data_IF_117618686470
#
_entry.id   IF_117618686470
#
_cell.length_a   1.000
_cell.length_b   1.000
_cell.length_c   1.000
_cell.angle_alpha   90.00
_cell.angle_beta   90.00
_cell.angle_gamma   90.00
#
_symmetry.space_group_name_H-M   'P 1'
#
loop_
_entity.id
_entity.type
_entity.pdbx_description
1 polymer ?
#
# COMPACT_ATOMS: atom_id res chain seq x y z
N UNK A 1 13.38 10.04 1.72
CA UNK A 1 12.46 10.75 3.00
C UNK A 1 12.13 9.52 3.42
N UNK A 2 11.71 9.38 5.07
CA UNK A 2 10.97 8.67 6.09
C UNK A 2 9.68 8.28 5.65
N UNK A 3 9.34 7.43 6.08
CA UNK A 3 7.77 6.82 6.20
C UNK A 3 7.13 8.13 6.51
N UNK A 4 7.51 8.99 7.69
CA UNK A 4 6.35 10.07 8.20
C UNK A 4 6.57 11.11 7.45
N UNK A 5 8.02 11.31 6.97
CA UNK A 5 8.02 12.67 5.66
C UNK A 5 6.87 12.60 4.52
N UNK A 6 7.02 11.21 4.42
CA UNK A 6 6.14 11.00 2.79
C UNK A 6 4.71 10.72 3.38
N UNK A 7 4.28 10.31 4.26
CA UNK A 7 2.88 10.70 4.84
C UNK A 7 2.24 12.02 5.20
N UNK A 8 3.63 12.71 5.91
CA UNK A 8 3.35 14.47 6.11
C UNK A 8 3.22 14.88 4.37
N UNK A 9 4.06 14.92 3.44
CA UNK A 9 3.92 15.33 2.64
C UNK A 9 2.78 15.22 1.72
N UNK A 10 2.05 14.02 1.98
CA UNK A 10 0.73 13.75 0.98
C UNK A 10 -0.64 14.05 1.85
N UNK A 11 -0.56 13.93 3.10
CA UNK A 11 -1.57 14.75 3.92
C UNK A 11 -1.92 16.35 3.78
N UNK A 12 -0.33 17.12 3.54
CA UNK A 12 -0.28 18.34 3.18
C UNK A 12 -0.84 18.31 1.64
N UNK A 13 -0.82 17.63 1.18
CA UNK A 13 -1.37 17.62 -0.56
C UNK A 13 -0.44 16.84 -1.50
N UNK A 14 0.56 17.01 -1.22
CA UNK A 14 1.77 16.18 -2.33
C UNK A 14 1.10 14.74 -3.07
N UNK A 15 1.43 14.69 -4.40
CA UNK A 15 0.89 13.88 -5.29
C UNK A 15 2.17 12.36 -4.86
N UNK A 16 1.43 11.35 -5.00
CA UNK A 16 2.59 10.14 -4.71
C UNK A 16 2.28 8.94 -5.45
N UNK A 17 3.24 8.35 -5.74
CA UNK A 17 3.12 6.77 -6.84
C UNK A 17 4.03 6.20 -6.42
N UNK A 18 3.25 4.68 -6.19
CA UNK A 18 3.85 3.46 -5.68
C UNK A 18 3.78 2.75 -7.00
N UNK A 19 4.87 2.40 -6.88
CA UNK A 19 5.36 0.83 -7.96
C UNK A 19 5.78 0.03 -7.60
N UNK A 20 5.14 -1.12 -7.29
CA UNK A 20 5.43 -2.40 -6.57
C UNK A 20 6.51 -3.14 -6.97
N UNK A 21 6.48 -3.55 -8.70
CA UNK A 21 6.97 -3.98 -9.20
C UNK A 21 8.45 -3.48 -9.29
N UNK A 22 8.70 -2.45 -10.10
CA UNK A 22 9.90 -1.25 -9.87
C UNK A 22 10.45 -0.83 -8.81
N UNK A 23 10.06 -1.54 -7.28
CA UNK A 23 10.50 -0.93 -6.10
C UNK A 23 10.47 0.70 -5.81
N UNK A 24 9.67 0.85 -6.55
CA UNK A 24 9.92 3.00 -6.54
C UNK A 24 8.52 3.75 -5.81
N UNK A 25 8.80 4.12 -4.33
CA UNK A 25 7.75 5.56 -4.49
C UNK A 25 8.28 7.28 -5.41
N UNK A 26 7.52 7.72 -5.45
CA UNK A 26 7.75 9.60 -5.97
C UNK A 26 6.55 10.07 -5.09
N UNK A 27 6.99 11.23 -4.77
CA UNK A 27 6.58 12.43 -4.38
C UNK A 27 6.49 13.18 -5.53
N UNK A 28 5.43 14.10 -6.03
CA UNK A 28 5.40 15.16 -6.58
C UNK A 28 6.33 14.90 -7.81
N UNK A 29 6.23 13.68 -8.61
CA UNK A 29 7.21 13.17 -9.97
C UNK A 29 8.58 12.91 -8.75
N UNK A 30 9.19 13.26 -7.93
CA UNK A 30 10.82 12.81 -8.11
C UNK A 30 10.72 11.55 -6.93
N UNK A 31 11.29 10.48 -7.18
CA UNK A 31 11.87 9.44 -6.49
C UNK A 31 12.35 9.59 -5.01
N UNK A 32 11.86 9.61 -4.40
CA UNK A 32 12.07 9.34 -2.63
C UNK A 32 12.16 8.14 -1.93
N UNK A 33 12.20 6.99 -2.66
CA UNK A 33 12.61 5.53 -1.97
C UNK A 33 12.37 4.97 -3.70
N UNK A 34 13.52 3.85 -3.20
CA UNK A 34 13.99 3.03 -4.29
C UNK A 34 14.91 1.65 -4.11
N UNK A 35 15.17 0.69 -4.63
CA UNK A 35 15.46 -0.67 -4.33
C UNK A 35 16.78 -0.70 -3.50
N UNK A 36 17.90 0.78 -4.03
CA UNK A 36 19.07 1.18 -2.90
C UNK A 36 18.92 1.32 -2.05
N UNK A 37 17.97 2.10 -1.54
CA UNK A 37 17.08 2.59 -0.32
C UNK A 37 16.69 1.35 0.83
N UNK A 38 17.77 0.36 0.77
CA UNK A 38 16.91 -0.69 1.87
C UNK A 38 17.36 -0.67 2.82
N UNK A 39 16.39 -0.56 3.77
CA UNK A 39 15.91 0.06 5.61
C UNK A 39 17.38 -0.67 5.86
N UNK A 40 18.49 -0.74 6.48
CA UNK A 40 19.69 -1.00 7.20
C UNK A 40 19.45 -1.52 8.26
N UNK A 41 18.91 -0.96 9.19
CA UNK A 41 18.23 -1.31 11.06
C UNK A 41 16.79 -1.35 11.09
N UNK A 42 16.12 -2.31 10.53
CA UNK A 42 14.57 -2.88 10.73
C UNK A 42 14.77 -4.02 11.54
N UNK A 43 14.16 -4.33 12.15
CA UNK A 43 13.77 -5.97 12.84
C UNK A 43 13.18 -6.95 11.89
N UNK A 44 13.60 -8.23 11.23
CA UNK A 44 12.80 -8.90 10.02
C UNK A 44 11.78 -9.73 11.12
N UNK A 45 10.22 -9.07 10.12
CA UNK A 45 9.24 -9.56 10.70
C UNK A 45 8.57 -10.97 10.44
N UNK A 46 7.60 -11.38 10.84
CA UNK A 46 6.99 -12.69 10.36
C UNK A 46 6.49 -12.46 8.93
N UNK A 47 5.83 -13.52 7.91
CA UNK A 47 5.35 -13.22 7.44
C UNK A 47 3.78 -12.64 8.00
N UNK A 48 3.23 -13.21 9.18
CA UNK A 48 2.10 -13.48 10.15
C UNK A 48 1.87 -11.87 10.55
N UNK A 49 3.07 -11.20 10.91
CA UNK A 49 3.22 -10.19 11.71
C UNK A 49 3.05 -9.24 10.40
N UNK A 50 3.69 -9.24 9.31
CA UNK A 50 3.34 -8.28 7.71
C UNK A 50 2.12 -8.20 7.58
N UNK A 51 1.16 -9.65 7.08
CA UNK A 51 0.66 -9.45 6.36
C UNK A 51 -1.01 -9.00 7.79
N UNK A 52 -0.76 -8.96 9.19
CA UNK A 52 -1.71 -8.29 9.79
C UNK A 52 -1.56 -7.04 10.05
N UNK A 53 -0.40 -6.41 9.45
CA UNK A 53 -0.26 -4.85 9.77
C UNK A 53 -0.58 -4.65 8.64
N UNK A 54 -0.90 -5.29 7.11
CA UNK A 54 -1.28 -4.51 5.95
C UNK A 54 -2.93 -5.21 5.92
N UNK A 55 -3.28 -5.86 6.73
CA UNK A 55 -4.75 -6.15 7.00
C UNK A 55 -5.31 -4.68 7.74
N UNK A 56 -4.86 -4.35 9.04
CA UNK A 56 -5.34 -3.35 9.83
C UNK A 56 -5.67 -1.97 8.89
N UNK A 57 -4.04 -1.53 7.80
CA UNK A 57 -4.25 -0.52 7.34
C UNK A 57 -4.80 -0.76 5.86
N UNK A 58 -5.02 -1.77 5.70
CA UNK A 58 -6.31 -1.87 4.10
C UNK A 58 -7.57 -1.41 4.56
N UNK A 59 -7.99 -2.25 6.28
CA UNK A 59 -9.54 -2.27 6.48
C UNK A 59 -9.49 -0.37 7.04
N UNK A 60 -8.39 0.43 7.35
CA UNK A 60 -8.51 1.73 7.83
C UNK A 60 -8.67 2.87 6.20
N UNK A 61 -7.60 1.98 4.98
CA UNK A 61 -7.87 2.60 3.94
C UNK A 61 -9.45 2.26 2.82
N UNK A 62 -9.98 1.03 3.48
CA UNK A 62 -11.22 0.46 2.65
C UNK A 62 -12.59 1.54 3.45
N UNK A 63 -12.63 1.90 4.81
CA UNK A 63 -13.43 2.45 5.35
C UNK A 63 -12.73 4.45 5.34
N UNK A 64 -11.80 4.53 4.44
CA UNK A 64 -11.60 5.81 3.99
C UNK A 64 -12.39 6.92 3.43
N UNK A 65 -12.42 8.23 3.85
CA UNK A 65 -13.39 9.01 3.30
C UNK A 65 -12.49 9.41 2.10
N UNK A 66 -13.58 9.71 1.14
CA UNK A 66 -12.98 9.93 -0.93
C UNK A 66 -12.54 11.34 -0.10
N UNK A 67 -12.05 11.93 -1.54
CA UNK A 67 -12.35 13.22 -1.96
C UNK A 67 -11.86 13.68 -3.27
N UNK A 68 -12.58 14.88 -3.85
CA UNK A 68 -11.99 15.05 -5.30
C UNK A 68 -10.64 14.45 -5.45
N UNK A 69 -9.69 15.07 -5.08
CA UNK A 69 -8.39 14.59 -5.55
C UNK A 69 -8.22 13.28 -5.62
N UNK A 70 -8.96 12.04 -4.46
CA UNK A 70 -8.71 10.77 -5.08
C UNK A 70 -9.85 9.92 -5.98
N UNK A 71 -10.70 10.69 -6.16
CA UNK A 71 -11.75 10.38 -7.11
C UNK A 71 -10.99 11.09 -8.56
N UNK A 72 -10.36 11.71 -8.60
CA UNK A 72 -9.42 11.73 -9.55
C UNK A 72 -8.50 10.47 -10.09
N UNK A 73 -8.00 9.90 -9.42
CA UNK A 73 -7.11 9.24 -9.99
C UNK A 73 -7.97 7.69 -10.59
N UNK A 74 -7.01 7.75 -11.22
CA UNK A 74 -7.66 6.67 -12.14
C UNK A 74 -6.94 4.98 -11.90
N UNK A 75 -6.43 4.80 -11.37
CA UNK A 75 -5.58 3.92 -10.63
C UNK A 75 -4.96 3.46 -9.50
N UNK A 76 -6.03 2.20 -8.93
CA UNK A 76 -5.46 2.12 -7.51
C UNK A 76 -5.59 0.22 -7.81
N UNK A 77 -4.36 0.01 -6.43
CA UNK A 77 -4.26 -1.24 -6.68
C UNK A 77 -5.32 -1.91 -5.41
N UNK A 78 -5.68 -1.32 -4.95
CA UNK A 78 -6.96 -1.59 -3.74
C UNK A 78 -8.21 -1.26 -3.70
N UNK A 79 -9.32 -1.54 -3.59
CA UNK A 79 -10.57 -1.31 -3.79
C UNK A 79 -10.56 -0.44 -2.27
N UNK A 80 -11.36 0.50 -2.22
CA UNK A 80 -11.82 0.92 -0.79
C UNK A 80 -13.86 1.27 -1.13
N UNK A 81 -14.50 1.29 -0.13
CA UNK A 81 -16.30 1.63 -0.43
C UNK A 81 -16.39 3.01 -1.03
N UNK A 82 -16.91 2.91 -2.10
CA UNK A 82 -17.70 4.41 -2.50
C UNK A 82 -18.41 4.94 -1.28
N UNK A 83 -18.22 6.64 -1.18
CA UNK A 83 -19.38 7.27 -0.41
C UNK A 83 -20.69 6.80 0.21
N UNK A 84 -20.69 6.58 -0.23
CA UNK A 84 -22.59 5.97 -0.53
C UNK A 84 -22.28 4.26 0.56
N UNK A 85 -21.09 3.86 0.50
CA UNK A 85 -21.38 2.07 1.16
C UNK A 85 -20.49 2.65 2.77
N UNK A 86 -20.19 3.92 2.81
CA UNK A 86 -19.42 4.55 4.47
C UNK A 86 -20.74 4.69 5.57
N UNK A 87 -20.40 4.04 6.32
CA UNK A 87 -20.79 4.27 7.93
C UNK A 87 -20.75 5.70 8.15
N UNK A 88 -22.08 6.21 9.04
CA UNK A 88 -21.53 7.80 9.51
C UNK A 88 -20.33 8.09 10.42
N UNK A 89 -19.92 6.98 11.24
CA UNK A 89 -18.48 6.43 11.99
C UNK A 89 -17.85 7.03 11.13
N UNK A 90 -17.58 6.58 9.75
CA UNK A 90 -16.59 6.59 8.84
C UNK A 90 -16.23 7.66 8.16
N UNK A 91 -17.38 8.44 7.89
CA UNK A 91 -17.91 10.10 7.59
C UNK A 91 -17.04 11.23 8.54
N UNK A 92 -17.53 10.64 9.78
CA UNK A 92 -17.60 11.72 10.14
C UNK A 92 -15.70 11.45 11.88
N UNK A 93 -15.49 10.38 10.88
CA UNK A 93 -13.96 10.05 11.89
C UNK A 93 -12.79 9.50 11.16
N UNK A 94 -13.54 8.73 9.49
CA UNK A 94 -12.36 8.40 8.66
C UNK A 94 -10.90 9.33 8.60
N UNK A 95 -10.02 8.41 7.96
CA UNK A 95 -8.90 8.92 7.63
C UNK A 95 -9.27 9.64 6.17
N UNK A 96 -8.57 10.47 5.69
CA UNK A 96 -8.55 10.87 4.20
C UNK A 96 -8.15 9.71 3.36
N UNK A 97 -8.55 9.42 2.64
CA UNK A 97 -8.67 8.42 1.28
C UNK A 97 -7.33 8.08 0.94
N UNK A 98 -6.23 9.59 0.17
CA UNK A 98 -5.21 9.36 -0.20
C UNK A 98 -4.27 9.19 0.85
N UNK A 99 -4.58 9.48 1.86
CA UNK A 99 -3.35 9.38 3.07
C UNK A 99 -3.75 7.96 3.67
N UNK A 100 -4.58 7.54 3.81
CA UNK A 100 -4.66 5.95 3.60
C UNK A 100 -4.26 4.88 3.14
N UNK A 101 -4.36 5.38 1.64
CA UNK A 101 -3.64 4.63 0.91
C UNK A 101 -2.52 5.03 0.87
N UNK A 102 -1.79 6.11 1.11
CA UNK A 102 -0.14 6.16 0.97
C UNK A 102 0.05 5.21 2.06
N UNK A 103 -0.27 5.22 3.51
CA UNK A 103 0.38 4.42 4.38
C UNK A 103 0.18 3.26 4.04
N UNK A 104 -1.30 2.28 3.50
CA UNK A 104 -0.74 1.09 3.33
C UNK A 104 0.17 0.85 1.88
N UNK A 105 0.21 1.40 0.88
CA UNK A 105 1.03 1.20 0.09
C UNK A 105 2.34 1.28 0.29
N UNK A 106 2.74 2.46 0.97
CA UNK A 106 4.06 2.53 1.03
C UNK A 106 4.57 1.33 2.47
N UNK A 107 4.21 0.94 3.38
CA UNK A 107 3.98 0.36 4.37
C UNK A 107 4.77 -1.31 3.39
N UNK A 108 3.73 -1.52 2.26
CA UNK A 108 3.77 -2.80 1.57
C UNK A 108 5.47 -2.83 0.85
N UNK A 109 5.55 -1.58 -0.16
CA UNK A 109 6.26 -0.94 -0.54
C UNK A 109 7.57 -1.64 0.48
N UNK A 110 7.44 -0.78 1.68
CA UNK A 110 8.69 -0.77 2.14
C UNK A 110 8.87 -2.56 3.23
N UNK A 111 7.68 -3.17 2.93
CA UNK A 111 7.92 -4.86 3.51
C UNK A 111 8.47 -5.80 2.68
N UNK A 112 8.58 -5.23 1.25
CA UNK A 112 9.27 -5.71 0.17
C UNK A 112 10.54 -5.89 -0.22
N UNK A 113 10.71 -4.44 0.17
CA UNK A 113 12.08 -3.81 0.16
C UNK A 113 12.91 -4.44 1.18
N UNK A 114 12.56 -4.58 2.63
CA UNK A 114 13.44 -5.40 3.44
C UNK A 114 13.45 -6.98 3.20
N UNK A 115 12.30 -7.31 2.20
CA UNK A 115 12.29 -8.88 1.82
C UNK A 115 11.40 -9.43 3.24
N UNK A 116 10.61 -8.85 3.86
CA UNK A 116 9.53 -9.41 4.83
C UNK A 116 8.52 -9.75 4.09
N UNK A 117 8.28 -9.69 3.12
CA UNK A 117 7.51 -10.48 2.07
C UNK A 117 7.38 -10.65 0.85
N UNK A 118 7.68 -12.42 1.34
CA UNK A 118 8.14 -13.34 0.46
C UNK A 118 7.46 -13.68 -0.53
N UNK A 119 7.24 -14.64 -1.43
CA UNK A 119 6.14 -15.84 -1.58
C UNK A 119 6.10 -16.93 -1.37
N UNK A 120 4.73 -17.38 -0.62
CA UNK A 120 4.99 -18.20 -0.25
C UNK A 120 4.03 -19.05 -0.92
N UNK A 121 4.06 -20.69 -1.24
CA UNK A 121 4.16 -21.87 -2.35
C UNK A 121 2.38 -21.95 -1.50
N UNK A 122 1.82 -21.71 -0.64
CA UNK A 122 0.56 -22.17 -0.19
C UNK A 122 0.25 -20.92 -0.50
N UNK A 123 0.49 -19.62 -0.84
CA UNK A 123 -0.73 -18.46 -1.37
C UNK A 123 -1.45 -19.19 -3.23
N UNK A 124 -0.88 -20.32 -3.74
CA UNK A 124 -1.01 -20.56 -4.94
C UNK A 124 -0.28 -19.48 -6.06
N UNK A 125 -0.84 -19.62 -7.30
CA UNK A 125 0.16 -19.08 -8.35
C UNK A 125 0.28 -17.57 -8.88
N UNK A 126 -0.97 -17.10 -8.62
CA UNK A 126 -0.81 -15.54 -9.00
C UNK A 126 -1.16 -14.84 -7.59
N UNK A 127 -2.02 -15.09 -6.82
CA UNK A 127 -2.53 -14.18 -5.78
C UNK A 127 -2.82 -14.63 -4.63
N UNK A 128 -2.26 -13.71 -3.89
CA UNK A 128 -2.70 -14.21 -2.30
C UNK A 128 -3.66 -13.07 -2.08
N UNK A 129 -4.60 -13.73 -1.41
CA UNK A 129 -6.12 -13.03 -1.19
C UNK A 129 -6.16 -13.23 0.79
N UNK A 130 -6.47 -12.28 1.51
CA UNK A 130 -6.90 -12.15 2.84
C UNK A 130 -8.30 -12.62 3.27
N UNK A 131 -7.85 -13.62 4.13
CA UNK A 131 -8.93 -14.57 4.69
C UNK A 131 -9.96 -13.56 5.31
N UNK A 132 -9.62 -12.51 6.11
CA UNK A 132 -10.21 -11.31 6.92
C UNK A 132 -10.96 -10.76 5.77
N UNK A 133 -10.63 -9.99 4.71
CA UNK A 133 -11.48 -9.35 3.11
C UNK A 133 -10.54 -9.81 2.02
N UNK A 134 -11.73 -10.39 1.91
CA UNK A 134 -11.58 -11.00 0.22
C UNK A 134 -11.29 -9.75 -0.95
N UNK A 135 -11.24 -8.62 -0.12
CA UNK A 135 -11.19 -7.32 -1.33
C UNK A 135 -9.46 -7.47 -1.83
N UNK A 136 -8.80 -7.53 -0.51
CA UNK A 136 -7.24 -7.57 -0.54
C UNK A 136 -6.85 -8.53 -0.91
N UNK A 137 -6.16 -7.86 -2.18
CA UNK A 137 -5.15 -8.87 -2.68
C UNK A 137 -4.33 -8.36 -3.21
N UNK A 138 -2.80 -9.61 -2.98
CA UNK A 138 -1.67 -8.95 -3.16
C UNK A 138 -1.38 -9.75 -4.44
N UNK A 139 -0.83 -9.58 -5.30
CA UNK A 139 -0.33 -10.07 -6.56
C UNK A 139 1.30 -11.02 -6.70
N UNK A 140 1.54 -12.12 -7.39
CA UNK A 140 2.88 -12.71 -7.19
C UNK A 140 3.64 -11.76 -7.89
N UNK A 141 3.09 -11.08 -9.11
CA UNK A 141 4.08 -10.39 -9.61
C UNK A 141 4.67 -8.95 -8.85
N UNK A 142 3.74 -8.29 -7.66
CA UNK A 142 4.67 -7.41 -7.01
C UNK A 142 5.74 -7.87 -6.10
N UNK A 143 5.40 -9.35 -5.65
CA UNK A 143 6.70 -9.82 -4.98
C UNK A 143 7.91 -10.28 -6.04
N UNK A 144 7.73 -10.92 -6.56
CA UNK A 144 8.38 -11.85 -7.57
C UNK A 144 8.11 -11.61 -9.01
N UNK A 145 8.76 -9.89 -9.33
CA UNK A 145 7.94 -9.58 -10.53
C UNK A 145 8.90 -10.30 -12.31
N UNK A 146 7.85 -10.68 -13.02
CA UNK A 146 8.70 -11.11 -13.93
C UNK A 146 9.74 -10.35 -14.78
N UNK A 147 10.79 -10.35 -14.15
CA UNK A 147 12.12 -9.44 -14.83
C UNK A 147 12.35 -9.33 -16.72
N UNK A 148 11.09 -10.99 -17.30
CA UNK A 148 11.12 -10.70 -18.87
C UNK A 148 9.68 -10.22 -19.42
N UNK A 149 9.80 -9.32 -19.91
CA UNK A 149 8.29 -9.03 -20.54
C UNK A 149 8.44 -7.65 -21.59
N UNK A 150 9.79 -7.82 -22.16
CA UNK A 150 10.06 -6.65 -23.60
C UNK A 150 9.47 -7.16 -24.58
#
# INVERSE_FOLDING_TARGET
MTYDEIINAVENGAKFTINFQKRTCRVNGKTVMSEEDKPKDTPYLTHAVVLFAIEQRYKAYKHSVPSERSESHRRYYFKALPEKELSDEDMMYGERREVARCKLELYILIQLLRGNLAWENRWGRWFWKSENDKDLIILRDWIEPNKGGA
#
